data_IF_244256650292
#
_entry.id   IF_244256650292
#
_cell.length_a   1.000
_cell.length_b   1.000
_cell.length_c   1.000
_cell.angle_alpha   90.00
_cell.angle_beta   90.00
_cell.angle_gamma   90.00
#
_symmetry.space_group_name_H-M   'P 1'
#
loop_
_entity.id
_entity.type
_entity.pdbx_description
1 polymer ?
#
# COMPACT_ATOMS: atom_id res chain seq x y z
N UNK A 1 -6.09 -26.84 13.59
CA UNK A 1 -5.83 -26.58 11.75
C UNK A 1 -5.20 -27.84 11.49
N UNK A 2 -5.77 -28.44 10.30
CA UNK A 2 -5.22 -29.84 9.60
C UNK A 2 -4.41 -29.20 8.87
N UNK A 3 -3.14 -30.05 8.27
CA UNK A 3 -2.02 -29.97 7.61
C UNK A 3 -3.04 -29.09 6.28
N UNK A 4 -4.07 -30.25 5.51
CA UNK A 4 -4.76 -29.64 4.60
C UNK A 4 -5.83 -28.20 4.42
N UNK A 5 -5.94 -27.89 5.89
CA UNK A 5 -6.80 -26.29 5.89
C UNK A 5 -5.45 -25.49 6.20
N UNK A 6 -4.74 -25.72 6.33
CA UNK A 6 -3.56 -24.63 6.36
C UNK A 6 -2.65 -24.36 5.07
N UNK A 7 -2.81 -25.82 4.13
CA UNK A 7 -2.38 -25.45 2.83
C UNK A 7 -3.90 -24.61 2.09
N UNK A 8 -4.56 -24.82 2.11
CA UNK A 8 -5.97 -23.86 1.51
C UNK A 8 -5.90 -22.55 2.29
N UNK A 9 -5.48 -22.33 3.24
CA UNK A 9 -5.40 -20.94 3.57
C UNK A 9 -3.86 -20.45 3.38
N UNK A 10 -2.60 -21.06 2.44
CA UNK A 10 -1.85 -20.55 1.99
C UNK A 10 -1.84 -20.04 0.67
N UNK A 11 -2.59 -21.06 -0.39
CA UNK A 11 -3.30 -20.72 -1.06
C UNK A 11 -4.06 -19.87 -1.59
N UNK A 12 -4.83 -19.53 -0.97
CA UNK A 12 -5.95 -18.63 -0.95
C UNK A 12 -5.30 -16.94 -0.38
N UNK A 13 -4.37 -17.17 0.06
CA UNK A 13 -3.71 -16.00 0.66
C UNK A 13 -2.76 -15.88 -0.67
N UNK A 14 -2.16 -16.40 -1.13
CA UNK A 14 -1.03 -16.00 -2.19
C UNK A 14 -1.85 -15.79 -3.55
N UNK A 15 -2.80 -16.36 -3.75
CA UNK A 15 -3.98 -15.91 -4.92
C UNK A 15 -4.83 -14.63 -4.69
N UNK A 16 -5.01 -14.41 -3.60
CA UNK A 16 -5.65 -13.34 -3.09
C UNK A 16 -4.27 -12.03 -3.60
N UNK A 17 -3.67 -12.33 -2.97
CA UNK A 17 -1.95 -11.51 -3.31
C UNK A 17 -1.98 -11.00 -5.13
N UNK A 18 -1.72 -12.44 -5.66
CA UNK A 18 -1.61 -12.59 -7.16
C UNK A 18 -2.50 -10.86 -7.53
N UNK A 19 -3.92 -11.95 -7.41
CA UNK A 19 -4.73 -10.79 -8.35
C UNK A 19 -4.61 -9.25 -8.06
N UNK A 20 -4.37 -8.82 -6.85
CA UNK A 20 -4.13 -7.88 -6.42
C UNK A 20 -2.59 -6.94 -7.22
N UNK A 21 -1.82 -8.16 -7.40
CA UNK A 21 -0.42 -7.54 -7.97
C UNK A 21 0.70 -7.40 -6.57
N UNK A 22 0.15 -8.13 -6.16
CA UNK A 22 1.22 -7.89 -4.64
C UNK A 22 1.89 -9.11 -4.50
N UNK A 23 3.39 -8.65 -4.56
CA UNK A 23 3.86 -10.02 -4.33
C UNK A 23 4.18 -10.30 -3.37
N UNK A 24 4.00 -11.43 -2.34
CA UNK A 24 4.19 -11.67 -1.14
C UNK A 24 5.78 -11.82 -0.86
N UNK A 25 6.72 -11.47 -0.22
CA UNK A 25 7.79 -11.42 0.19
C UNK A 25 8.56 -12.97 -0.31
N UNK A 26 9.45 -12.16 -1.75
CA UNK A 26 10.38 -12.95 -2.53
C UNK A 26 11.54 -14.28 -1.68
N UNK A 27 11.67 -13.71 -0.40
CA UNK A 27 12.64 -14.48 0.05
C UNK A 27 12.47 -15.84 0.99
N UNK A 28 13.37 -16.95 -0.27
CA UNK A 28 13.16 -18.55 0.61
C UNK A 28 12.78 -18.99 1.84
N UNK A 29 13.46 -17.79 2.96
CA UNK A 29 13.65 -18.66 4.50
C UNK A 29 12.15 -17.61 4.94
N UNK A 30 11.20 -16.65 4.42
CA UNK A 30 9.91 -16.39 4.44
C UNK A 30 9.08 -17.67 4.04
N UNK A 31 9.64 -18.16 2.85
CA UNK A 31 8.72 -19.67 2.16
C UNK A 31 8.84 -20.67 3.29
N UNK A 32 10.11 -20.83 3.53
CA UNK A 32 10.57 -21.86 4.68
C UNK A 32 9.26 -21.88 5.83
N UNK A 33 9.43 -20.81 6.62
CA UNK A 33 8.45 -20.80 7.27
C UNK A 33 6.94 -20.78 7.39
N UNK A 34 7.05 -20.75 6.21
CA UNK A 34 5.24 -21.10 5.71
C UNK A 34 4.92 -22.58 5.57
N UNK A 35 5.92 -23.23 5.06
CA UNK A 35 6.07 -24.73 4.95
C UNK A 35 6.03 -25.21 6.51
N UNK A 36 7.07 -24.85 7.38
CA UNK A 36 6.78 -25.43 8.67
C UNK A 36 5.85 -25.27 9.29
N UNK A 37 4.69 -24.06 9.50
CA UNK A 37 3.33 -24.18 9.54
C UNK A 37 2.46 -24.73 8.77
N UNK A 38 2.75 -25.00 7.70
CA UNK A 38 1.78 -26.04 6.65
C UNK A 38 2.01 -27.58 7.50
N UNK A 39 3.12 -27.90 7.82
CA UNK A 39 3.80 -29.15 7.88
C UNK A 39 3.19 -29.65 9.75
N UNK A 40 3.19 -28.69 10.60
CA UNK A 40 2.93 -28.19 11.70
C UNK A 40 4.23 -28.49 12.80
N UNK A 41 4.74 -27.98 12.05
CA UNK A 41 6.41 -27.87 12.34
C UNK A 41 6.39 -26.75 13.74
N UNK A 42 5.64 -26.14 13.45
CA UNK A 42 5.38 -24.38 13.85
C UNK A 42 4.07 -24.01 13.80
N UNK A 43 4.03 -22.88 15.33
CA UNK A 43 2.95 -22.84 15.16
C UNK A 43 2.98 -21.35 15.13
N UNK A 44 1.78 -20.41 14.45
CA UNK A 44 1.17 -19.11 13.95
C UNK A 44 2.65 -18.49 14.58
N UNK A 45 2.09 -18.06 15.90
CA UNK A 45 3.09 -17.11 16.82
C UNK A 45 4.51 -17.53 16.77
N UNK A 46 5.00 -18.60 16.27
CA UNK A 46 6.60 -18.62 16.14
C UNK A 46 6.90 -18.58 15.13
N UNK A 47 6.13 -19.02 13.89
CA UNK A 47 6.52 -17.83 12.26
C UNK A 47 6.48 -16.57 12.64
N UNK A 48 5.49 -15.40 13.44
CA UNK A 48 5.46 -14.81 13.32
C UNK A 48 6.87 -13.88 13.88
N UNK A 49 7.24 -14.35 15.19
CA UNK A 49 8.66 -14.18 15.72
C UNK A 49 9.75 -14.22 15.05
N UNK A 50 10.02 -15.40 14.04
CA UNK A 50 10.94 -15.93 13.72
C UNK A 50 10.96 -14.90 12.27
N UNK A 51 9.63 -14.50 11.77
CA UNK A 51 9.89 -13.78 10.79
C UNK A 51 10.18 -12.31 11.01
N UNK A 52 9.86 -12.06 11.85
CA UNK A 52 10.24 -10.42 12.57
C UNK A 52 11.57 -10.26 13.22
N UNK A 53 12.21 -11.47 13.38
CA UNK A 53 13.72 -11.63 13.68
C UNK A 53 14.64 -11.63 12.01
N UNK A 54 14.06 -12.29 11.24
CA UNK A 54 14.47 -12.56 9.58
C UNK A 54 14.14 -10.90 8.93
N UNK A 55 13.22 -9.89 9.54
CA UNK A 55 13.41 -8.69 8.70
C UNK A 55 13.97 -7.98 9.48
N UNK A 56 14.33 -7.64 11.06
CA UNK A 56 15.49 -7.09 11.55
C UNK A 56 16.96 -7.31 10.97
N UNK A 57 17.20 -8.58 10.68
CA UNK A 57 18.40 -8.97 9.88
C UNK A 57 18.68 -8.62 8.47
N UNK A 58 17.57 -8.30 7.44
CA UNK A 58 17.87 -7.68 6.54
C UNK A 58 17.73 -6.07 6.69
N UNK A 59 17.24 -5.38 7.33
CA UNK A 59 17.73 -4.32 7.85
C UNK A 59 18.62 -4.05 8.32
N UNK A 60 19.57 -4.51 8.86
CA UNK A 60 20.66 -4.63 9.67
C UNK A 60 21.69 -4.80 8.28
N UNK A 61 21.54 -5.81 7.47
CA UNK A 61 22.46 -6.07 6.53
C UNK A 61 22.54 -5.05 5.59
N UNK A 62 21.43 -4.32 5.16
CA UNK A 62 20.77 -3.78 4.49
C UNK A 62 21.55 -1.51 4.76
N UNK A 63 21.60 -1.80 6.10
CA UNK A 63 21.96 -0.90 6.44
C UNK A 63 23.89 -0.67 6.49
N UNK A 64 24.26 -1.91 6.72
CA UNK A 64 25.78 -2.12 6.60
C UNK A 64 26.54 -1.75 5.03
N UNK A 65 25.33 -2.73 4.31
CA UNK A 65 25.81 -2.36 3.04
C UNK A 65 25.68 -0.93 2.50
N UNK A 66 24.67 -0.11 2.94
CA UNK A 66 24.82 1.46 2.39
C UNK A 66 25.77 1.75 3.53
N UNK A 67 26.48 1.72 4.79
CA UNK A 67 27.25 2.65 5.28
C UNK A 67 28.35 1.92 4.88
N UNK A 68 28.67 0.92 4.15
CA UNK A 68 30.10 0.03 3.24
C UNK A 68 30.04 0.72 1.98
N UNK A 69 29.19 0.56 0.95
CA UNK A 69 29.45 1.36 -0.49
C UNK A 69 29.00 2.94 -0.15
N UNK A 70 28.76 3.88 0.76
CA UNK A 70 28.88 5.37 0.83
C UNK A 70 27.08 5.84 -0.31
N UNK A 71 26.28 4.69 -0.55
CA UNK A 71 25.15 5.03 -1.28
C UNK A 71 24.09 5.85 -0.66
N UNK A 72 24.30 6.89 -0.42
CA UNK A 72 22.95 7.53 0.54
C UNK A 72 22.48 7.84 -0.58
N UNK A 73 20.77 7.71 -1.15
CA UNK A 73 20.22 7.50 -1.75
C UNK A 73 19.32 9.02 -0.95
N UNK A 74 19.85 10.51 -1.26
CA UNK A 74 18.99 11.23 -0.89
C UNK A 74 17.33 10.96 -1.06
N UNK A 75 16.85 11.12 -0.25
CA UNK A 75 15.12 10.85 -0.92
C UNK A 75 14.87 12.53 -0.30
N UNK A 76 15.28 13.45 -1.82
CA UNK A 76 14.61 14.89 -1.95
C UNK A 76 12.80 14.41 -1.61
N UNK A 77 12.44 15.42 -0.49
CA UNK A 77 10.43 15.26 -0.67
C UNK A 77 10.62 16.62 -1.64
N UNK A 78 9.80 15.89 -2.77
CA UNK A 78 9.38 16.63 -3.62
C UNK A 78 8.06 17.16 -3.01
N UNK A 79 7.93 18.56 -1.93
CA UNK A 79 6.20 18.85 -1.58
C UNK A 79 6.44 19.97 -1.14
N UNK A 80 6.50 21.12 -1.85
CA UNK A 80 6.45 22.22 -1.10
C UNK A 80 6.28 23.69 -1.95
N UNK A 81 5.55 23.07 -3.46
CA UNK A 81 4.75 24.14 -4.24
C UNK A 81 3.05 24.06 -2.68
N UNK A 82 2.87 25.37 -2.71
CA UNK A 82 3.04 26.79 -3.08
C UNK A 82 2.66 27.57 -2.12
N UNK A 83 2.54 28.97 -2.00
CA UNK A 83 1.48 30.10 -1.63
C UNK A 83 2.17 31.14 -0.72
N UNK A 84 2.91 32.38 -1.66
CA UNK A 84 1.91 33.18 -2.21
C UNK A 84 1.17 34.30 -1.01
N UNK A 85 2.11 35.89 -0.83
CA UNK A 85 1.01 36.44 -1.02
C UNK A 85 2.20 38.09 -1.33
N UNK A 86 1.61 39.02 -1.14
CA UNK A 86 2.23 40.14 -1.80
C UNK A 86 2.72 40.76 -2.71
N UNK A 87 2.24 40.83 -3.93
CA UNK A 87 1.63 42.11 -4.33
C UNK A 87 2.01 43.66 -4.87
N UNK A 88 1.46 43.77 -5.47
CA UNK A 88 0.07 44.38 -6.79
C UNK A 88 0.87 45.12 -7.87
N UNK A 89 -0.10 45.49 -9.09
CA UNK A 89 -0.61 46.10 -10.20
C UNK A 89 0.61 46.93 -10.16
N UNK A 90 0.54 46.31 -12.13
CA UNK A 90 0.26 46.93 -13.26
C UNK A 90 -0.18 46.61 -14.16
N UNK A 91 -1.39 46.45 -15.47
CA UNK A 91 -2.16 46.95 -15.41
C UNK A 91 -2.60 46.47 -17.39
N UNK A 92 -3.85 46.60 -17.67
CA UNK A 92 -4.64 46.81 -18.44
C UNK A 92 -4.38 45.89 -20.15
N UNK A 93 -5.55 45.58 -20.68
CA UNK A 93 -5.53 45.13 -22.17
C UNK A 93 -6.02 43.62 -21.96
N UNK A 94 -7.66 43.65 -22.24
CA UNK A 94 -8.43 43.20 -23.14
C UNK A 94 -8.06 42.28 -24.35
N UNK A 95 -8.78 41.54 -24.65
CA UNK A 95 -10.47 41.71 -24.58
C UNK A 95 -10.94 39.88 -24.93
N UNK A 96 -12.11 39.48 -24.51
CA UNK A 96 -13.07 39.11 -25.27
C UNK A 96 -12.83 37.68 -26.52
N UNK A 97 -14.50 36.70 -25.97
CA UNK A 97 -13.86 35.61 -26.43
C UNK A 97 -15.19 34.61 -26.32
N UNK A 98 -16.88 34.53 -25.98
CA UNK A 98 -17.41 33.87 -26.14
C UNK A 98 -17.03 32.02 -25.91
N UNK A 99 -17.64 31.79 -25.13
CA UNK A 99 -18.34 30.39 -25.36
C UNK A 99 -19.18 29.54 -24.29
N UNK A 100 -19.78 29.85 -24.18
CA UNK A 100 -21.65 29.44 -23.55
C UNK A 100 -21.27 28.00 -23.34
N UNK A 101 -21.85 27.67 -22.12
CA UNK A 101 -22.87 26.48 -21.60
C UNK A 101 -22.63 25.08 -21.69
N UNK A 102 -22.58 23.95 -20.85
CA UNK A 102 -23.81 23.56 -20.51
C UNK A 102 -23.37 22.88 -19.05
N UNK A 103 -24.43 23.02 -18.08
CA UNK A 103 -25.31 22.29 -17.23
C UNK A 103 -25.37 21.13 -17.46
N UNK A 104 -25.05 20.08 -16.83
CA UNK A 104 -25.76 18.89 -16.97
C UNK A 104 -25.69 17.90 -15.67
N UNK A 105 -26.46 17.81 -14.30
CA UNK A 105 -27.17 17.16 -14.12
C UNK A 105 -26.69 15.45 -14.17
N UNK A 106 -26.28 14.85 -12.59
CA UNK A 106 -26.66 13.60 -12.01
C UNK A 106 -27.31 13.58 -11.41
N UNK A 107 -28.68 12.99 -11.57
CA UNK A 107 -29.66 12.40 -10.17
C UNK A 107 -28.95 12.04 -9.12
N UNK A 108 -28.80 12.58 -8.16
CA UNK A 108 -28.93 11.73 -6.45
C UNK A 108 -29.58 10.49 -6.63
N UNK A 109 -29.55 9.24 -6.43
CA UNK A 109 -30.35 8.20 -6.11
C UNK A 109 -30.95 7.86 -4.82
N UNK A 110 -32.22 8.15 -4.43
CA UNK A 110 -32.42 8.23 -3.70
C UNK A 110 -32.33 6.87 -1.89
N UNK A 111 -31.77 6.86 -0.85
CA UNK A 111 -31.51 6.03 -0.29
C UNK A 111 -32.76 5.18 0.58
N UNK A 112 -32.95 3.71 0.29
CA UNK A 112 -33.89 2.81 0.44
C UNK A 112 -33.41 2.79 2.11
N UNK A 113 -35.25 3.33 2.73
CA UNK A 113 -34.90 3.57 4.06
C UNK A 113 -35.87 1.76 4.71
N UNK A 114 -34.97 0.96 5.22
CA UNK A 114 -35.15 -0.03 5.94
C UNK A 114 -36.57 0.00 6.70
N UNK A 115 -37.76 -0.67 7.21
CA UNK A 115 -38.80 -0.58 8.21
C UNK A 115 -38.54 -1.62 9.55
N UNK A 116 -38.53 -0.49 10.58
CA UNK A 116 -38.57 -1.50 11.58
C UNK A 116 -39.60 -2.39 11.96
N UNK A 117 -39.60 -3.74 12.52
CA UNK A 117 -41.08 -4.35 12.82
C UNK A 117 -40.99 -4.09 14.15
N UNK A 118 -42.20 -4.20 14.23
CA UNK A 118 -42.86 -4.23 15.68
C UNK A 118 -42.23 -5.33 17.01
#
# INVERSE_FOLDING_TARGET
>A
MTIGSRRAAVTKALGRARRLGIEIDPDPAFHMLIECWVKGELAMPQIRERYLALLKEREQSRREWKGRSGLSVATEPEDAAESSLMGGTEAIGMQEGDRQREEKSHPRLPKRRRPRKP
#
